data_IF_026112701249
#
_entry.id   IF_026112701249
#
_cell.length_a   1.000
_cell.length_b   1.000
_cell.length_c   1.000
_cell.angle_alpha   90.00
_cell.angle_beta   90.00
_cell.angle_gamma   90.00
#
_symmetry.space_group_name_H-M   'P 1'
#
loop_
_entity.id
_entity.type
_entity.pdbx_description
1 polymer ?
#
# COMPACT_ATOMS: atom_id res chain seq x y z
N UNK A 1 3.92 -6.03 -23.72
CA UNK A 1 4.37 -5.58 -22.33
C UNK A 1 3.16 -5.56 -21.12
N UNK A 2 2.00 -4.86 -21.65
CA UNK A 2 1.19 -4.77 -20.81
C UNK A 2 0.48 -6.21 -20.61
N UNK A 3 0.56 -6.77 -20.92
CA UNK A 3 -0.25 -7.79 -20.42
C UNK A 3 0.51 -8.85 -19.32
N UNK A 4 1.89 -8.79 -19.38
CA UNK A 4 2.73 -9.30 -18.66
C UNK A 4 3.38 -8.24 -16.99
N UNK A 5 2.57 -7.29 -17.45
CA UNK A 5 2.55 -6.13 -16.40
C UNK A 5 1.25 -6.24 -15.50
N UNK A 6 0.04 -6.59 -16.19
CA UNK A 6 -0.81 -6.77 -15.62
C UNK A 6 -1.52 -8.09 -14.81
N UNK A 7 -0.44 -9.23 -15.26
CA UNK A 7 -0.53 -10.61 -14.56
C UNK A 7 0.69 -10.34 -13.33
N UNK A 8 1.76 -9.92 -13.56
CA UNK A 8 2.45 -9.17 -12.11
C UNK A 8 1.44 -8.76 -11.06
N UNK A 9 1.03 -7.37 -11.39
CA UNK A 9 -0.04 -6.82 -10.92
C UNK A 9 -1.23 -7.90 -10.30
N UNK A 10 -2.04 -9.07 -10.86
CA UNK A 10 -2.82 -9.64 -10.34
C UNK A 10 -2.25 -10.09 -8.99
N UNK A 11 -0.74 -10.70 -9.53
CA UNK A 11 -0.55 -11.91 -8.55
C UNK A 11 -0.28 -11.23 -7.30
N UNK A 12 0.18 -10.16 -7.76
CA UNK A 12 0.65 -9.19 -6.48
C UNK A 12 -0.19 -8.47 -5.70
N UNK A 13 -1.37 -8.59 -5.99
CA UNK A 13 -2.80 -8.07 -5.45
C UNK A 13 -3.36 -9.54 -5.24
N UNK A 14 -3.18 -10.60 -5.45
CA UNK A 14 -3.72 -11.96 -4.92
C UNK A 14 -2.89 -12.34 -3.43
N UNK A 15 -1.81 -12.17 -3.89
CA UNK A 15 -0.83 -12.48 -2.68
C UNK A 15 -1.35 -11.33 -0.98
N UNK A 16 -1.62 -10.23 -1.80
CA UNK A 16 -1.89 -8.91 -0.57
C UNK A 16 -3.04 -9.31 0.39
N UNK A 17 -3.89 -9.12 -0.54
CA UNK A 17 -5.25 -9.58 -0.35
C UNK A 17 -5.67 -11.42 0.34
N UNK A 18 -4.92 -12.12 -0.43
CA UNK A 18 -4.80 -13.29 0.42
C UNK A 18 -4.17 -13.20 1.78
N UNK A 19 -3.11 -12.81 2.20
CA UNK A 19 -2.52 -12.85 3.49
C UNK A 19 -3.00 -11.99 4.06
N UNK A 20 -3.45 -10.93 3.63
CA UNK A 20 -4.66 -10.10 4.47
C UNK A 20 -5.82 -10.97 4.81
N UNK A 21 -6.59 -11.20 4.39
CA UNK A 21 -7.89 -12.48 4.67
C UNK A 21 -7.07 -13.62 5.68
N UNK A 22 -6.25 -14.18 5.31
CA UNK A 22 -5.68 -15.08 6.21
C UNK A 22 -5.37 -14.42 7.89
N UNK A 23 -4.76 -13.72 7.84
CA UNK A 23 -4.22 -13.34 9.14
C UNK A 23 -5.52 -12.80 9.49
N UNK A 24 -6.35 -11.82 8.50
CA UNK A 24 -7.21 -11.30 9.34
C UNK A 24 -8.79 -12.11 9.74
N UNK A 25 -8.56 -13.27 9.14
CA UNK A 25 -9.51 -14.74 9.69
C UNK A 25 -8.78 -15.33 10.89
N UNK A 26 -7.37 -15.19 11.00
CA UNK A 26 -6.74 -15.72 12.13
C UNK A 26 -7.23 -15.01 13.35
N UNK A 27 -6.61 -13.83 13.43
CA UNK A 27 -7.45 -12.89 14.58
C UNK A 27 -8.99 -12.82 14.77
N UNK A 28 -9.69 -12.88 13.57
CA UNK A 28 -11.26 -12.89 13.92
C UNK A 28 -11.60 -13.99 14.85
N UNK A 29 -11.21 -15.13 14.50
CA UNK A 29 -11.52 -16.40 14.96
C UNK A 29 -11.08 -16.22 16.43
N UNK A 30 -9.98 -16.02 16.73
CA UNK A 30 -8.76 -15.78 18.18
C UNK A 30 -10.33 -14.78 19.07
N UNK A 31 -10.17 -13.52 18.45
CA UNK A 31 -11.35 -13.38 19.07
C UNK A 31 -12.65 -13.08 19.17
N UNK A 32 -13.21 -14.53 18.79
CA UNK A 32 -14.69 -14.86 18.22
C UNK A 32 -15.48 -13.88 17.54
N UNK A 33 -14.65 -13.06 16.59
CA UNK A 33 -15.50 -12.31 15.66
C UNK A 33 -16.25 -13.48 14.37
N UNK A 34 -16.99 -12.69 13.60
CA UNK A 34 -17.88 -13.38 12.14
C UNK A 34 -16.45 -13.15 11.33
N UNK A 35 -16.83 -14.30 10.35
CA UNK A 35 -15.46 -14.48 9.65
C UNK A 35 -15.44 -12.93 8.37
N UNK A 36 -16.91 -13.24 8.64
CA UNK A 36 -16.93 -12.01 7.33
C UNK A 36 -16.20 -10.12 7.44
N UNK A 37 -17.15 -10.31 9.20
CA UNK A 37 -16.45 -8.78 9.37
C UNK A 37 -15.18 -9.02 9.68
N UNK A 38 -14.37 -9.59 10.44
CA UNK A 38 -12.98 -10.34 10.38
C UNK A 38 -11.98 -9.98 8.82
N UNK A 39 -12.40 -10.38 7.68
CA UNK A 39 -11.67 -10.17 6.50
C UNK A 39 -11.77 -8.26 6.14
N UNK A 40 -13.07 -8.08 6.48
CA UNK A 40 -13.70 -6.27 6.11
C UNK A 40 -12.81 -5.56 6.26
N UNK A 41 -12.62 -5.90 8.10
CA UNK A 41 -12.05 -4.70 8.48
C UNK A 41 -10.35 -4.91 8.47
N UNK A 42 -9.78 -6.03 7.79
CA UNK A 42 -8.61 -6.72 7.66
C UNK A 42 -8.43 -5.64 6.15
N UNK A 43 -8.87 -5.81 5.32
CA UNK A 43 -9.18 -5.16 3.73
C UNK A 43 -9.23 -3.54 3.99
N UNK A 44 -10.28 -2.80 4.74
CA UNK A 44 -10.30 -1.42 5.14
C UNK A 44 -8.85 -1.14 5.66
N UNK A 45 -8.39 -1.90 6.62
CA UNK A 45 -7.17 -1.37 7.60
C UNK A 45 -5.68 -1.39 6.93
N UNK A 46 -5.57 -2.70 5.95
CA UNK A 46 -4.36 -2.85 5.58
C UNK A 46 -4.67 -2.04 3.51
N UNK A 47 -5.74 -1.82 3.54
CA UNK A 47 -6.25 -1.07 2.13
C UNK A 47 -5.80 0.41 2.60
N UNK A 48 -6.65 0.67 3.72
CA UNK A 48 -6.03 2.57 4.30
C UNK A 48 -4.75 2.28 4.61
N UNK A 49 -3.95 2.01 5.24
CA UNK A 49 -2.59 2.00 5.14
C UNK A 49 -1.59 2.26 3.94
N UNK A 50 -2.22 1.27 3.02
CA UNK A 50 -1.14 1.04 1.71
C UNK A 50 -1.71 2.74 1.11
N UNK A 51 -3.21 3.15 1.19
CA UNK A 51 -3.41 4.12 0.73
C UNK A 51 -2.64 5.41 0.94
N UNK A 52 -3.00 5.26 2.72
CA UNK A 52 -1.59 6.46 3.13
C UNK A 52 -0.59 6.39 2.59
N UNK A 53 0.20 5.33 2.89
CA UNK A 53 1.75 5.29 2.51
C UNK A 53 1.91 5.34 1.02
N UNK A 54 1.19 5.06 0.10
CA UNK A 54 1.01 5.49 -1.69
C UNK A 54 1.06 6.89 -1.55
N UNK A 55 0.25 7.56 -0.65
CA UNK A 55 0.23 9.71 -0.98
C UNK A 55 1.29 10.12 0.06
N UNK A 56 2.22 9.24 0.31
CA UNK A 56 3.23 9.98 1.26
C UNK A 56 3.84 9.66 0.74
N UNK A 57 4.38 8.57 -0.16
CA UNK A 57 5.42 7.92 -1.10
C UNK A 57 5.34 9.11 -2.05
N UNK A 58 4.15 9.49 -3.07
CA UNK A 58 3.76 10.12 -4.41
C UNK A 58 4.47 11.55 -3.87
N UNK A 59 4.14 12.19 -2.79
CA UNK A 59 4.07 13.86 -2.30
C UNK A 59 5.60 13.78 -1.50
N UNK A 60 6.69 12.76 -1.86
CA UNK A 60 7.75 12.70 -1.69
C UNK A 60 8.53 14.14 -2.57
N UNK A 61 8.31 15.29 -2.08
CA UNK A 61 9.47 16.33 -2.75
C UNK A 61 10.53 16.03 -3.39
N UNK A 62 10.81 17.25 -4.77
CA UNK A 62 11.99 16.67 -5.36
C UNK A 62 13.40 16.76 -4.70
N UNK A 63 13.44 17.59 -3.49
CA UNK A 63 14.87 17.25 -2.98
C UNK A 63 15.09 15.83 -2.31
N UNK A 64 16.50 15.27 -2.00
CA UNK A 64 16.66 14.57 -2.25
C UNK A 64 18.12 14.56 -1.09
N UNK A 65 18.75 13.58 -0.17
CA UNK A 65 19.91 13.60 0.61
C UNK A 65 21.16 13.12 -0.29
N UNK A 66 22.20 13.96 -0.55
CA UNK A 66 23.05 13.67 -1.27
C UNK A 66 23.82 12.52 -0.08
N UNK A 67 24.06 11.42 -0.97
CA UNK A 67 24.23 10.09 -0.31
C UNK A 67 25.73 10.23 0.36
N UNK A 68 25.63 10.54 1.75
CA UNK A 68 26.83 10.31 2.46
C UNK A 68 26.41 9.65 3.78
N UNK A 69 26.70 8.02 3.87
CA UNK A 69 26.02 7.24 4.93
C UNK A 69 25.21 7.35 5.75
N UNK A 70 24.44 5.99 5.82
CA UNK A 70 22.78 5.92 7.04
C UNK A 70 23.11 6.52 8.28
N UNK A 71 23.61 8.19 8.17
CA UNK A 71 23.59 8.74 9.83
C UNK A 71 23.00 9.91 9.30
N UNK A 72 22.04 9.94 10.54
CA UNK A 72 21.52 11.48 10.80
C UNK A 72 22.19 12.84 10.66
N UNK A 73 22.30 13.76 9.88
CA UNK A 73 23.63 14.30 10.12
C UNK A 73 22.75 15.89 10.96
N UNK A 74 23.06 15.83 12.49
CA UNK A 74 22.79 17.05 13.39
C UNK A 74 23.10 17.95 13.13
N UNK A 75 24.34 18.21 12.45
CA UNK A 75 24.98 19.75 11.96
C UNK A 75 25.10 19.94 10.20
N UNK A 76 24.87 21.10 9.40
CA UNK A 76 25.61 21.07 8.40
C UNK A 76 24.82 21.13 7.27
N UNK A 77 24.47 21.98 6.89
CA UNK A 77 23.59 22.63 5.27
C UNK A 77 24.33 22.90 4.15
N UNK A 78 24.23 21.80 3.18
CA UNK A 78 24.08 21.57 1.90
C UNK A 78 23.80 20.08 1.57
N UNK A 79 23.53 19.19 1.81
CA UNK A 79 23.43 17.76 1.21
C UNK A 79 22.27 17.41 0.44
N UNK A 80 21.74 18.26 0.05
CA UNK A 80 20.47 17.87 -0.87
C UNK A 80 20.89 18.07 -2.51
N UNK A 81 20.08 17.21 -3.35
CA UNK A 81 20.37 17.00 -4.47
C UNK A 81 18.98 16.98 -5.35
N UNK A 82 18.88 17.28 -6.17
CA UNK A 82 17.50 17.08 -6.87
C UNK A 82 17.31 15.65 -7.28
N UNK A 83 16.22 15.23 -7.31
CA UNK A 83 15.66 13.84 -7.80
C UNK A 83 16.36 14.12 -9.22
N UNK A 84 16.81 12.31 -9.92
CA UNK A 84 16.71 12.34 -11.20
C UNK A 84 14.98 11.57 -11.92
N UNK A 85 15.03 11.85 -13.48
CA UNK A 85 14.13 11.79 -13.80
C UNK A 85 13.81 10.07 -13.44
N UNK A 86 14.59 9.27 -13.59
CA UNK A 86 14.68 7.85 -12.89
C UNK A 86 13.78 7.79 -11.56
N UNK A 87 14.31 8.32 -10.78
CA UNK A 87 13.95 8.51 -9.18
C UNK A 87 12.23 8.86 -8.70
N UNK A 88 12.18 9.77 -10.27
CA UNK A 88 10.65 10.47 -9.93
C UNK A 88 10.15 9.70 -10.32
N UNK A 89 9.99 8.84 -11.61
CA UNK A 89 9.39 7.62 -12.53
C UNK A 89 9.04 6.17 -11.48
N UNK A 90 10.54 6.17 -10.44
CA UNK A 90 9.74 5.04 -9.38
C UNK A 90 9.28 5.82 -8.37
N UNK A 91 9.14 7.02 -7.90
CA UNK A 91 8.42 7.52 -6.83
C UNK A 91 6.92 7.39 -7.44
N UNK A 92 6.84 8.13 -8.67
CA UNK A 92 4.90 7.61 -8.75
C UNK A 92 4.55 6.28 -9.33
N UNK A 93 5.55 5.31 -9.71
CA UNK A 93 4.89 4.50 -10.34
C UNK A 93 5.04 3.40 -8.44
N UNK A 94 5.98 3.00 -7.52
CA UNK A 94 5.54 2.82 -6.15
C UNK A 94 4.04 3.13 -5.62
N UNK A 95 3.67 4.99 -5.59
CA UNK A 95 2.83 5.40 -5.01
C UNK A 95 1.43 5.18 -5.88
N UNK A 96 1.79 4.96 -7.40
CA UNK A 96 0.39 4.29 -8.00
C UNK A 96 0.03 2.66 -8.07
N UNK A 97 1.18 2.25 -7.13
CA UNK A 97 1.09 0.84 -7.17
C UNK A 97 0.26 0.55 -5.75
N UNK A 98 0.87 0.90 -4.66
CA UNK A 98 0.08 1.45 -3.74
C UNK A 98 -1.16 1.59 -3.68
N UNK A 99 -1.55 3.09 -4.21
CA UNK A 99 -3.11 3.19 -4.30
C UNK A 99 -3.74 2.33 -4.81
N UNK A 100 -3.27 1.70 -6.50
CA UNK A 100 -4.35 0.58 -6.74
C UNK A 100 -4.35 -0.55 -5.99
N UNK A 101 -3.47 -0.94 -5.09
CA UNK A 101 -3.89 -2.41 -4.49
C UNK A 101 -4.46 -1.67 -3.31
N UNK A 102 -4.04 -0.51 -2.51
CA UNK A 102 -4.90 -0.24 -1.11
C UNK A 102 -6.45 0.27 -1.35
N UNK A 103 -6.53 1.14 -2.52
CA UNK A 103 -7.98 0.92 -3.48
C UNK A 103 -9.22 -0.01 -3.57
N UNK A 104 -7.92 -0.95 -4.27
CA UNK A 104 -8.87 -2.13 -4.48
C UNK A 104 -9.30 -3.26 -3.24
N UNK A 105 -8.56 -3.19 -2.21
CA UNK A 105 -8.75 -3.86 -1.00
C UNK A 105 -9.60 -3.28 -0.70
N UNK A 106 -9.79 -1.91 -0.42
CA UNK A 106 -11.11 -1.38 0.06
C UNK A 106 -12.09 -1.59 -0.37
N UNK A 107 -12.16 -1.79 -1.55
CA UNK A 107 -13.18 -2.44 -2.84
C UNK A 107 -13.82 -3.77 -2.47
N UNK A 108 -12.60 -4.61 -2.24
CA UNK A 108 -12.94 -6.12 -1.32
C UNK A 108 -13.53 -5.96 -0.11
N UNK A 109 -12.61 -5.11 1.04
CA UNK A 109 -13.57 -4.72 2.27
C UNK A 109 -15.42 -4.61 2.25
N UNK A 110 -15.24 -3.30 1.14
CA UNK A 110 -16.77 -3.04 1.09
C UNK A 110 -18.13 -4.47 0.71
N UNK A 111 -17.16 -4.54 -0.51
CA UNK A 111 -17.83 -6.38 -0.92
C UNK A 111 -18.45 -7.41 0.24
N UNK A 112 -17.09 -7.31 1.27
CA UNK A 112 -17.60 -8.40 2.06
C UNK A 112 -18.39 -7.78 3.02
N UNK A 113 -18.28 -6.96 3.33
CA UNK A 113 -18.93 -6.58 4.64
C UNK A 113 -20.47 -6.72 4.42
N UNK A 114 -20.86 -7.57 5.54
CA UNK A 114 -22.45 -8.04 5.82
C UNK A 114 -23.33 -6.58 5.93
N UNK A 115 -22.47 -5.33 6.52
CA UNK A 115 -23.17 -4.12 6.84
C UNK A 115 -23.93 -3.41 5.45
N UNK A 116 -22.78 -3.40 4.59
CA UNK A 116 -23.86 -3.07 3.20
C UNK A 116 -24.22 -3.81 2.33
N UNK A 117 -25.07 -3.61 1.62
CA UNK A 117 -26.23 -4.74 0.71
C UNK A 117 -25.68 -3.69 -0.36
N UNK A 118 -25.28 -4.31 -1.40
CA UNK A 118 -24.44 -3.81 -2.58
C UNK A 118 -25.48 -4.43 -3.89
N UNK A 119 -26.63 -5.14 -3.11
CA UNK A 119 -28.54 -5.31 -4.24
C UNK A 119 -29.30 -6.07 -3.31
#
# INVERSE_FOLDING_TARGET
>A
MLKAAFRRFLVLLAMVAGVTAALSLLIGLASGSSATRAVSLGFYLIGSFLLISGFFVGNRGPARLKRSSDAMPLFGSRMLRWATPAEQEETINMSAVFVAIGLTLIVLGVAADPRYKLF
#
